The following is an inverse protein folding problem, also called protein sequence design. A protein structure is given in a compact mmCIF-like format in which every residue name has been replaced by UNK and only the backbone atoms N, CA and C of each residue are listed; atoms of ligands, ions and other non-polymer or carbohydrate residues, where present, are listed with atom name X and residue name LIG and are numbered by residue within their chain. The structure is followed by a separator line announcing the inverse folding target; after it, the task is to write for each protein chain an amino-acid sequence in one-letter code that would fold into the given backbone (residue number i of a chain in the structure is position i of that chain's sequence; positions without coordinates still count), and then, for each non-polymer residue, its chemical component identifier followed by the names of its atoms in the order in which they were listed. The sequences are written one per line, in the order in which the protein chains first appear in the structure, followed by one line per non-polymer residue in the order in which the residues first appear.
data_IF_556514645950
#
_entry.id   IF_556514645950
#
_cell.length_a   1.000
_cell.length_b   1.000
_cell.length_c   1.000
_cell.angle_alpha   90.00
_cell.angle_beta   90.00
_cell.angle_gamma   90.00
#
_symmetry.space_group_name_H-M   'P 1'
#
loop_
_entity.id
_entity.type
_entity.pdbx_description
1 polymer ?
#
# COMPACT_ATOMS: atom_id res chain seq x y z
N UNK A 1 12.52 1.08 4.32
CA UNK A 1 12.16 -0.15 3.42
C UNK A 1 11.52 0.57 2.18
N UNK A 2 12.17 -0.32 1.24
CA UNK A 2 11.41 -0.24 -0.41
C UNK A 2 11.10 -1.81 -0.44
N UNK A 3 10.03 -1.42 -2.05
CA UNK A 3 9.29 -2.69 -2.33
C UNK A 3 10.30 -3.00 -3.53
N UNK A 4 9.92 -3.98 -3.92
CA UNK A 4 10.62 -4.78 -5.18
C UNK A 4 9.82 -3.59 -6.37
N UNK A 5 10.66 -2.97 -7.61
CA UNK A 5 9.86 -2.52 -8.22
C UNK A 5 8.52 -2.94 -8.94
N UNK A 6 7.53 -3.31 -8.79
CA UNK A 6 6.80 -4.27 -8.98
C UNK A 6 5.51 -3.55 -8.79
N UNK A 7 5.31 -2.10 -8.22
CA UNK A 7 3.72 -1.69 -7.86
C UNK A 7 3.52 -0.92 -8.38
N UNK A 8 2.72 -0.16 -7.90
CA UNK A 8 2.07 0.85 -8.48
C UNK A 8 1.62 1.79 -6.87
N UNK A 9 1.32 3.16 -6.35
CA UNK A 9 1.22 3.07 -5.15
C UNK A 9 -0.09 4.04 -5.18
N UNK A 10 -0.86 4.18 -4.32
CA UNK A 10 -2.24 4.96 -4.72
C UNK A 10 -2.52 5.46 -3.62
N UNK A 11 -3.01 6.57 -3.31
CA UNK A 11 -3.86 7.55 -2.28
C UNK A 11 -5.52 6.89 -2.62
N UNK A 12 -6.31 6.58 -1.58
CA UNK A 12 -7.78 6.06 -1.61
C UNK A 12 -8.13 6.83 -0.86
N UNK A 13 -8.66 8.27 -1.63
CA UNK A 13 -9.92 9.29 -0.84
C UNK A 13 -8.78 9.94 -0.54
N UNK A 14 -7.60 10.30 0.04
CA UNK A 14 -6.74 10.76 0.26
C UNK A 14 -6.62 10.37 2.09
N UNK A 15 -7.50 9.45 2.31
CA UNK A 15 -7.02 9.01 3.74
C UNK A 15 -6.29 7.59 3.90
N UNK A 16 -6.18 6.97 2.89
CA UNK A 16 -5.22 5.60 2.83
C UNK A 16 -4.62 5.34 1.92
N UNK A 17 -2.97 5.09 1.76
CA UNK A 17 -2.47 4.24 1.15
C UNK A 17 -2.21 2.96 0.85
N UNK A 18 -2.47 2.51 -0.44
CA UNK A 18 -2.07 1.56 -1.09
C UNK A 18 -1.55 0.57 -2.03
N UNK A 19 -1.49 -0.45 -2.19
CA UNK A 19 -0.19 -1.10 -3.13
C UNK A 19 -0.98 -1.59 -3.94
N UNK A 20 -0.97 -1.75 -5.29
CA UNK A 20 -1.16 -2.55 -6.68
C UNK A 20 0.11 -3.65 -7.61
N UNK A 21 0.03 -4.72 -7.46
CA UNK A 21 1.02 -5.55 -8.20
C UNK A 21 0.55 -5.08 -9.79
N UNK A 22 1.76 -4.78 -10.47
CA UNK A 22 1.41 -4.68 -11.86
C UNK A 22 2.75 -5.30 -12.54
N UNK A 23 2.26 -5.55 -13.88
CA UNK A 23 2.68 -6.40 -14.65
C UNK A 23 4.26 -5.75 -15.34
N UNK A 24 3.53 -4.55 -15.60
CA UNK A 24 4.54 -3.40 -16.18
C UNK A 24 4.58 -2.18 -15.56
N UNK A 25 6.03 -1.21 -15.38
CA UNK A 25 5.46 0.07 -15.17
C UNK A 25 5.66 0.19 -13.59
N UNK A 26 5.60 -0.86 -12.81
CA UNK A 26 6.25 -1.10 -11.68
C UNK A 26 7.17 0.12 -11.02
N UNK A 27 7.45 0.90 -9.79
CA UNK A 27 8.52 1.13 -9.24
C UNK A 27 8.38 0.90 -7.34
N UNK A 28 9.71 0.83 -7.26
CA UNK A 28 9.80 0.88 -5.69
C UNK A 28 9.06 1.79 -4.95
N UNK A 29 8.67 1.41 -3.88
CA UNK A 29 8.06 2.28 -2.89
C UNK A 29 8.11 2.43 -1.69
N UNK A 30 9.24 3.31 -1.20
CA UNK A 30 9.40 3.31 0.01
C UNK A 30 8.31 3.15 1.44
N UNK A 31 8.81 2.80 1.95
CA UNK A 31 7.81 2.52 3.59
C UNK A 31 8.09 2.22 4.57
N UNK A 32 7.98 1.87 5.84
CA UNK A 32 8.06 1.17 7.00
C UNK A 32 7.96 -0.01 7.39
N UNK A 33 8.73 -0.80 7.84
CA UNK A 33 8.09 -2.32 8.63
C UNK A 33 8.08 -2.13 10.19
N UNK A 34 7.38 -2.84 10.60
CA UNK A 34 6.89 -2.97 12.03
C UNK A 34 6.74 -4.32 12.52
N UNK A 35 6.95 -4.98 12.85
CA UNK A 35 6.90 -5.87 13.82
C UNK A 35 5.85 -6.68 14.76
N UNK A 36 4.83 -6.89 14.16
CA UNK A 36 3.76 -6.90 14.64
C UNK A 36 3.25 -8.28 14.95
N UNK A 37 2.73 -9.16 15.97
CA UNK A 37 2.32 -10.37 16.53
C UNK A 37 0.95 -10.92 15.14
N UNK A 38 0.93 -11.82 14.76
CA UNK A 38 -0.07 -12.47 14.35
C UNK A 38 -1.35 -12.15 15.21
N UNK A 39 -1.56 -12.54 15.76
CA UNK A 39 -2.58 -12.10 16.91
C UNK A 39 -3.33 -10.94 16.85
N UNK A 40 -2.09 -9.70 16.91
CA UNK A 40 -2.56 -8.35 16.67
C UNK A 40 -3.38 -8.31 15.26
N UNK A 41 -2.57 -8.50 14.22
CA UNK A 41 -3.24 -8.44 12.80
C UNK A 41 -4.58 -9.11 12.65
N UNK A 42 -4.70 -10.82 13.52
CA UNK A 42 -6.39 -10.69 13.15
C UNK A 42 -7.16 -10.18 14.01
N UNK A 43 -6.98 -9.64 15.31
CA UNK A 43 -8.06 -9.27 16.13
C UNK A 43 -8.31 -8.06 16.17
N UNK A 44 -7.22 -7.33 15.22
CA UNK A 44 -7.53 -5.81 15.10
C UNK A 44 -6.98 -4.91 14.22
N UNK A 45 -6.16 -5.29 13.17
CA UNK A 45 -6.05 -5.02 11.47
C UNK A 45 -7.00 -5.27 10.67
N UNK A 46 -7.27 -6.69 10.64
CA UNK A 46 -8.11 -7.13 9.54
C UNK A 46 -9.72 -7.18 9.97
N UNK A 47 -10.29 -6.65 10.77
CA UNK A 47 -11.38 -6.11 11.18
C UNK A 47 -11.87 -4.91 10.97
N UNK A 48 -10.46 -3.69 11.21
CA UNK A 48 -10.45 -2.56 10.94
C UNK A 48 -10.42 -2.45 9.35
N UNK A 49 -9.94 -2.94 8.35
CA UNK A 49 -9.68 -2.91 7.21
C UNK A 49 -10.82 -1.97 6.65
N UNK A 50 -10.66 -0.90 5.87
CA UNK A 50 -11.54 -0.62 4.79
C UNK A 50 -11.75 -1.67 3.59
N UNK A 51 -13.26 -1.62 3.67
CA UNK A 51 -13.67 -2.62 2.06
C UNK A 51 -12.81 -1.79 0.79
N UNK A 52 -12.08 -0.82 0.55
CA UNK A 52 -11.11 -0.83 -0.69
C UNK A 52 -10.10 -1.79 -0.55
N UNK A 53 -9.51 -2.04 0.65
CA UNK A 53 -8.06 -2.85 1.19
C UNK A 53 -7.96 -3.99 1.55
N UNK A 54 -7.37 -4.82 1.49
CA UNK A 54 -7.22 -6.33 2.35
C UNK A 54 -5.46 -6.23 2.52
N UNK A 55 -4.81 -6.93 3.46
CA UNK A 55 -3.73 -7.88 3.51
C UNK A 55 -3.45 -8.22 2.44
N UNK A 56 -2.31 -8.16 2.17
CA UNK A 56 -1.61 -9.29 1.11
C UNK A 56 0.18 -9.36 1.07
N UNK A 57 0.72 -10.32 0.77
CA UNK A 57 1.99 -10.54 0.59
C UNK A 57 2.88 -9.65 -0.45
N UNK A 58 3.68 -9.18 -0.12
CA UNK A 58 4.43 -8.56 -1.22
C UNK A 58 5.77 -8.58 -1.03
N UNK A 59 6.31 -8.09 -2.26
CA UNK A 59 8.15 -8.50 -2.49
C UNK A 59 8.50 -6.76 -2.20
N UNK A 60 9.83 -7.17 -1.08
CA UNK A 60 10.41 -6.14 -0.57
C UNK A 60 11.54 -6.19 -1.90
N UNK A 61 12.57 -4.66 -2.07
CA UNK A 61 13.71 -4.53 -2.62
C UNK A 61 15.01 -5.91 -2.50
N UNK A 62 15.03 -6.07 -1.43
CA UNK A 62 16.13 -7.73 -0.86
C UNK A 62 15.39 -8.61 -1.60
N UNK A 63 14.35 -8.76 -1.75
CA UNK A 63 13.55 -10.80 -1.94
C UNK A 63 13.11 -10.73 -1.12
N UNK A 64 12.98 -10.13 0.14
CA UNK A 64 12.21 -10.81 1.55
C UNK A 64 10.44 -10.25 1.18
N UNK A 65 9.71 -11.06 1.83
CA UNK A 65 8.65 -11.08 1.82
C UNK A 65 7.92 -9.95 3.29
N UNK A 66 7.05 -9.52 2.91
CA UNK A 66 6.29 -8.69 3.79
C UNK A 66 4.86 -8.38 3.71
N UNK A 67 3.77 -8.54 4.55
CA UNK A 67 2.27 -8.08 4.83
C UNK A 67 1.94 -6.42 4.76
N UNK A 68 1.10 -5.83 3.82
CA UNK A 68 1.08 -5.11 3.29
C UNK A 68 -0.71 -4.61 2.64
N UNK A 69 -0.77 -3.38 3.22
CA UNK A 69 -2.27 -3.08 2.73
C UNK A 69 -2.12 -3.40 0.95
N UNK A 70 -3.22 -3.68 0.39
CA UNK A 70 -3.12 -3.48 -1.26
C UNK A 70 -4.51 -3.42 -1.12
N UNK A 71 -4.91 -3.04 -2.87
CA UNK A 71 -6.35 -2.17 -3.23
C UNK A 71 -6.88 -4.00 -3.50
N UNK A 72 -8.07 -3.78 -3.44
CA UNK A 72 -9.01 -4.99 -3.62
C UNK A 72 -9.28 -4.86 -5.36
N UNK A 73 -9.06 -5.66 -6.02
CA UNK A 73 -9.33 -5.48 -7.46
C UNK A 73 -10.21 -4.80 -7.70
N UNK A 74 -11.48 -5.14 -7.37
CA UNK A 74 -12.96 -4.36 -7.79
C UNK A 74 -12.92 -3.14 -7.44
N UNK A 75 -12.13 -2.48 -6.62
CA UNK A 75 -12.16 -0.71 -6.52
C UNK A 75 -11.24 0.03 -7.53
N UNK A 76 -10.59 -0.95 -8.25
CA UNK A 76 -9.72 -0.14 -9.45
C UNK A 76 -9.99 0.95 -10.16
N UNK A 77 -11.58 0.70 -10.69
CA UNK A 77 -12.04 2.06 -11.39
C UNK A 77 -12.93 2.97 -10.49
N UNK A 78 -12.29 3.04 -9.50
CA UNK A 78 -12.77 3.89 -8.32
C UNK A 78 -12.58 5.85 -8.93
N UNK A 79 -12.96 6.42 -8.39
CA UNK A 79 -12.83 7.87 -9.03
C UNK A 79 -12.15 8.21 -8.19
N UNK A 80 -11.64 7.75 -6.65
CA UNK A 80 -11.15 8.13 -5.49
C UNK A 80 -9.67 7.52 -5.41
N UNK A 81 -9.16 7.06 -6.23
CA UNK A 81 -8.18 6.39 -6.74
C UNK A 81 -6.95 7.90 -7.12
N UNK A 82 -5.93 7.89 -6.61
CA UNK A 82 -5.32 8.86 -7.05
C UNK A 82 -3.57 7.91 -7.31
N UNK A 83 -3.40 7.49 -8.19
CA UNK A 83 -2.05 6.91 -8.32
C UNK A 83 -0.70 8.21 -7.81
N UNK A 84 0.12 7.77 -7.12
CA UNK A 84 0.81 8.92 -6.51
C UNK A 84 2.34 8.00 -6.23
N UNK A 85 2.79 7.13 -7.00
CA UNK A 85 3.97 6.44 -7.15
C UNK A 85 4.80 6.95 -7.30
N UNK A 86 4.89 8.13 -7.78
CA UNK A 86 6.12 8.92 -8.39
C UNK A 86 6.33 9.99 -6.82
N UNK A 87 5.20 10.02 -6.20
CA UNK A 87 5.66 11.06 -5.01
C UNK A 87 6.38 10.92 -3.82
N UNK A 88 6.84 9.92 -3.84
CA UNK A 88 8.28 9.68 -2.70
C UNK A 88 7.69 8.37 -1.73
N UNK A 89 6.27 8.56 -1.31
CA UNK A 89 5.90 8.05 -0.07
C UNK A 89 4.32 8.32 0.71
N UNK A 90 3.77 7.67 1.28
CA UNK A 90 2.70 7.96 2.16
C UNK A 90 3.26 9.47 2.86
N UNK A 91 3.81 9.87 3.50
CA UNK A 91 4.37 10.80 4.21
C UNK A 91 4.74 11.44 3.42
N UNK A 92 5.66 11.84 2.55
CA UNK A 92 6.21 12.88 1.32
C UNK A 92 4.71 12.93 0.87
N UNK A 93 3.69 12.48 0.52
CA UNK A 93 2.66 12.52 -0.29
C UNK A 93 1.37 13.71 0.81
N UNK A 94 1.17 13.01 1.89
CA UNK A 94 0.29 13.57 2.73
C UNK A 94 1.30 15.23 3.33
N UNK A 95 2.53 15.38 3.64
CA UNK A 95 2.86 16.50 3.33
C UNK A 95 2.98 17.55 2.60
N UNK A 96 3.01 17.02 1.19
CA UNK A 96 2.81 17.86 0.56
C UNK A 96 1.04 18.11 -0.32
N UNK A 97 0.42 17.35 -0.22
CA UNK A 97 -0.70 17.10 -0.86
C UNK A 97 -2.21 16.78 0.41
N UNK A 98 -1.59 16.29 1.18
CA UNK A 98 -2.90 15.76 2.09
C UNK A 98 -3.34 17.17 2.92
N UNK A 99 -4.08 16.79 3.45
CA UNK A 99 -4.56 17.96 4.33
C UNK A 99 -4.67 17.39 6.24
#
# INVERSE_FOLDING_TARGET
MRTAPRYRFFSVGNRFPALWLVDTGGVSVPGELYDVPLTTIRDQFIPAEPEELELGVIELADGESALAVVLRRDVLDSPDLVDISDRGGWRDYRSRYGT
#
